data_IF_497121913965
#
_entry.id   IF_497121913965
#
_cell.length_a   1.000
_cell.length_b   1.000
_cell.length_c   1.000
_cell.angle_alpha   90.00
_cell.angle_beta   90.00
_cell.angle_gamma   90.00
#
_symmetry.space_group_name_H-M   'P 1'
#
loop_
_entity.id
_entity.type
_entity.pdbx_description
1 polymer ?
#
# COMPACT_ATOMS: atom_id res chain seq x y z
N UNK A 1 9.16 -16.84 -9.36
CA UNK A 1 10.18 -16.22 -8.85
C UNK A 1 9.64 -14.43 -8.94
N UNK A 2 9.23 -14.02 -7.91
CA UNK A 2 8.80 -12.81 -7.52
C UNK A 2 9.92 -11.73 -7.32
N UNK A 3 9.92 -10.78 -8.50
CA UNK A 3 10.59 -9.94 -7.82
C UNK A 3 10.67 -8.66 -7.71
N UNK A 4 11.22 -7.77 -6.48
CA UNK A 4 10.68 -6.38 -6.61
C UNK A 4 11.93 -5.17 -6.08
N UNK A 5 12.03 -4.67 -5.85
CA UNK A 5 12.65 -3.17 -5.34
C UNK A 5 12.52 -3.30 -3.80
N UNK A 6 13.53 -3.46 -2.53
CA UNK A 6 13.10 -3.53 -1.56
C UNK A 6 13.96 -2.44 -0.84
N UNK A 7 13.88 -0.97 -0.44
CA UNK A 7 14.82 -0.24 0.24
C UNK A 7 15.42 -0.42 -0.84
N UNK A 8 15.71 0.32 -1.97
CA UNK A 8 16.64 0.45 -3.05
C UNK A 8 17.22 -0.78 -3.63
N UNK A 9 17.00 -2.00 -3.17
CA UNK A 9 17.65 -3.48 -3.46
C UNK A 9 17.12 -3.92 -4.32
N UNK A 10 17.24 -4.79 -4.69
CA UNK A 10 16.79 -5.75 -5.97
C UNK A 10 16.66 -6.97 -4.78
N UNK A 11 15.53 -7.13 -4.49
CA UNK A 11 14.81 -8.73 -3.66
C UNK A 11 13.77 -9.19 -4.69
N UNK A 12 14.23 -10.83 -4.28
CA UNK A 12 13.74 -12.05 -5.17
C UNK A 12 13.31 -13.02 -4.41
N UNK A 13 11.98 -13.22 -4.29
CA UNK A 13 11.12 -13.94 -3.25
C UNK A 13 11.34 -15.92 -4.04
N UNK A 14 12.01 -16.42 -4.29
CA UNK A 14 11.97 -17.94 -4.74
C UNK A 14 11.31 -18.43 -3.68
N UNK A 15 10.40 -19.57 -3.70
CA UNK A 15 9.72 -20.83 -3.59
C UNK A 15 8.99 -20.00 -2.57
N UNK A 16 8.66 -19.24 -2.20
CA UNK A 16 7.18 -18.34 -1.72
C UNK A 16 6.03 -18.50 -2.35
N UNK A 17 5.12 -18.88 -1.60
CA UNK A 17 3.91 -18.73 -2.31
C UNK A 17 3.59 -17.53 -2.36
N UNK A 18 2.75 -17.50 -3.92
CA UNK A 18 2.41 -15.76 -4.02
C UNK A 18 1.30 -15.16 -2.98
N UNK A 19 0.43 -15.84 -2.22
CA UNK A 19 -0.28 -15.72 -1.21
C UNK A 19 0.18 -15.20 0.08
N UNK A 20 1.63 -15.40 0.58
CA UNK A 20 2.07 -15.30 1.54
C UNK A 20 1.86 -13.68 1.83
N UNK A 21 1.75 -13.13 2.66
CA UNK A 21 1.48 -11.70 3.42
C UNK A 21 2.97 -10.84 3.16
N UNK A 22 2.73 -9.85 2.77
CA UNK A 22 4.23 -9.09 2.22
C UNK A 22 4.72 -8.91 3.85
N UNK A 23 4.11 -8.70 4.83
CA UNK A 23 4.19 -8.65 6.38
C UNK A 23 4.94 -9.77 6.77
N UNK A 24 4.56 -10.72 6.49
CA UNK A 24 5.01 -12.24 6.80
C UNK A 24 6.35 -12.37 6.22
N UNK A 25 5.96 -11.81 5.01
CA UNK A 25 7.62 -12.65 3.80
C UNK A 25 8.58 -11.85 4.58
N UNK A 26 8.39 -9.87 4.95
CA UNK A 26 9.41 -9.05 6.04
C UNK A 26 9.73 -9.27 6.81
N UNK A 27 8.59 -9.82 7.87
CA UNK A 27 9.15 -10.26 9.59
C UNK A 27 9.70 -11.45 9.67
N UNK A 28 9.40 -12.66 8.78
CA UNK A 28 9.56 -13.97 9.49
C UNK A 28 10.25 -14.79 8.20
N UNK A 29 10.84 -13.68 7.02
CA UNK A 29 11.71 -14.62 6.21
C UNK A 29 12.40 -13.67 6.00
N UNK A 30 12.45 -12.49 6.34
CA UNK A 30 13.48 -11.73 5.63
C UNK A 30 14.37 -10.75 7.33
N UNK A 31 13.57 -11.38 8.18
CA UNK A 31 13.70 -10.85 9.79
C UNK A 31 14.22 -9.09 9.56
N UNK A 32 13.34 -8.96 9.27
CA UNK A 32 12.88 -7.25 8.75
C UNK A 32 11.82 -6.81 10.07
N UNK A 33 12.27 -6.78 10.85
CA UNK A 33 10.94 -6.71 12.31
C UNK A 33 10.63 -5.39 12.64
N UNK A 34 11.07 -4.41 11.70
CA UNK A 34 10.72 -3.15 12.17
C UNK A 34 9.15 -2.87 11.52
N UNK A 35 8.74 -3.32 10.68
CA UNK A 35 7.12 -3.50 10.12
C UNK A 35 6.39 -4.52 11.27
N UNK A 36 5.66 -3.80 11.70
CA UNK A 36 4.81 -4.73 13.46
C UNK A 36 3.63 -5.22 12.83
N UNK A 37 3.22 -6.71 13.41
CA UNK A 37 2.02 -7.36 13.11
C UNK A 37 1.17 -6.60 14.53
N UNK A 38 0.19 -5.96 13.90
CA UNK A 38 -0.77 -5.72 15.26
C UNK A 38 -2.02 -6.32 14.95
N UNK A 39 -3.23 -5.96 14.27
CA UNK A 39 -4.38 -6.49 14.16
C UNK A 39 -4.20 -7.70 13.00
N UNK A 40 -3.32 -7.60 12.01
CA UNK A 40 -3.49 -8.61 10.59
C UNK A 40 -4.64 -8.44 10.01
N UNK A 41 -5.51 -7.56 9.68
CA UNK A 41 -6.74 -7.08 9.44
C UNK A 41 -7.11 -5.91 8.64
N UNK A 42 -5.84 -4.96 8.46
CA UNK A 42 -6.16 -3.51 7.77
C UNK A 42 -6.31 -2.85 8.48
N UNK A 43 -6.67 -2.82 10.12
CA UNK A 43 -7.26 -1.50 11.08
C UNK A 43 -6.55 -0.63 11.60
N UNK A 44 -5.16 -1.44 12.17
CA UNK A 44 -4.39 -0.62 13.17
C UNK A 44 -3.18 -0.08 12.48
N UNK A 45 -2.48 -0.16 11.33
CA UNK A 45 -1.71 0.88 10.91
C UNK A 45 -0.45 0.06 11.43
N UNK A 46 -0.20 -0.77 12.08
CA UNK A 46 1.51 -1.11 12.53
C UNK A 46 2.21 -1.59 11.33
N UNK A 47 1.48 -2.12 10.77
CA UNK A 47 2.54 -3.13 9.26
C UNK A 47 2.49 -1.89 8.05
N UNK A 48 2.33 -0.63 7.99
CA UNK A 48 2.01 0.42 7.11
C UNK A 48 3.28 0.37 6.69
N UNK A 49 3.42 0.02 5.06
CA UNK A 49 4.53 0.37 4.27
C UNK A 49 4.55 1.53 3.44
N UNK A 50 5.66 1.74 2.76
CA UNK A 50 5.64 2.46 1.41
C UNK A 50 5.99 1.81 -0.15
N UNK A 51 4.68 2.08 -0.20
CA UNK A 51 5.15 1.69 -2.15
C UNK A 51 5.01 2.53 -2.78
N UNK A 52 6.16 2.56 -3.94
CA UNK A 52 6.51 3.42 -4.89
C UNK A 52 5.98 3.02 -6.38
N UNK A 53 5.05 2.83 -6.76
CA UNK A 53 4.70 3.35 -8.12
C UNK A 53 4.96 4.51 -9.22
N UNK A 54 5.49 4.11 -10.83
CA UNK A 54 5.21 4.87 -11.50
C UNK A 54 4.16 5.52 -12.41
N UNK A 55 3.68 6.69 -12.32
CA UNK A 55 2.07 6.61 -12.94
C UNK A 55 2.38 8.03 -13.69
N UNK A 56 1.63 8.34 -14.69
CA UNK A 56 1.74 9.69 -15.62
C UNK A 56 3.06 10.74 -15.30
N UNK A 57 4.74 9.99 -15.72
CA UNK A 57 5.81 10.46 -16.23
C UNK A 57 6.30 10.80 -14.22
N UNK A 58 5.46 10.49 -13.07
CA UNK A 58 5.88 10.30 -12.10
C UNK A 58 5.78 9.25 -11.30
N UNK A 59 6.89 9.59 -10.03
CA UNK A 59 6.50 8.57 -9.04
C UNK A 59 5.45 8.96 -7.70
N UNK A 60 5.14 7.98 -7.56
CA UNK A 60 3.56 7.99 -6.55
C UNK A 60 4.20 6.92 -5.27
N UNK A 61 4.29 7.90 -3.99
CA UNK A 61 4.22 7.12 -2.68
C UNK A 61 3.01 6.91 -2.46
N UNK A 62 2.86 5.36 -1.70
CA UNK A 62 1.39 5.23 -1.28
C UNK A 62 1.84 4.13 0.54
N UNK A 63 1.10 5.07 1.47
CA UNK A 63 0.91 4.21 2.23
C UNK A 63 0.24 2.94 2.36
N UNK A 64 0.40 1.47 2.53
CA UNK A 64 -0.09 0.29 2.43
C UNK A 64 0.16 -0.47 3.17
N UNK A 65 -1.33 -1.80 4.03
CA UNK A 65 -1.16 -1.97 5.00
C UNK A 65 -0.37 -3.35 4.58
N UNK A 66 0.88 -3.75 4.67
CA UNK A 66 1.34 -5.21 4.18
C UNK A 66 1.15 -6.61 4.77
N UNK A 67 -0.07 -6.43 5.87
CA UNK A 67 -0.84 -7.46 6.29
C UNK A 67 -1.79 -8.28 5.26
N UNK A 68 -2.24 -7.00 4.52
CA UNK A 68 -3.58 -7.66 3.61
C UNK A 68 -2.57 -7.98 2.00
N UNK A 69 -1.46 -7.18 2.00
CA UNK A 69 -0.72 -7.13 0.64
C UNK A 69 0.13 -8.77 0.13
N UNK A 70 -0.53 -8.96 -0.43
CA UNK A 70 0.08 -10.23 -0.79
C UNK A 70 1.70 -10.35 -1.79
N UNK A 71 2.60 -11.32 -1.58
CA UNK A 71 3.93 -11.11 -2.17
C UNK A 71 3.71 -11.06 -3.81
N UNK A 72 2.60 -11.48 -4.02
CA UNK A 72 2.95 -11.86 -6.01
C UNK A 72 2.11 -10.26 -5.79
N UNK A 73 1.71 -9.38 -5.30
CA UNK A 73 0.64 -8.20 -5.55
C UNK A 73 2.31 -7.07 -6.21
N UNK A 74 3.10 -7.21 -5.21
CA UNK A 74 4.58 -6.06 -5.25
C UNK A 74 5.38 -6.70 -6.37
N UNK A 75 4.98 -8.06 -7.31
CA UNK A 75 5.84 -8.04 -8.57
C UNK A 75 6.26 -7.07 -9.58
N UNK A 76 7.28 -6.75 -9.24
CA UNK A 76 7.88 -4.86 -10.25
C UNK A 76 7.73 -4.04 -9.70
N UNK A 77 7.42 -3.57 -8.38
CA UNK A 77 7.18 -2.57 -7.88
C UNK A 77 8.47 -2.29 -6.85
N UNK A 78 8.42 -1.15 -5.97
CA UNK A 78 9.30 -0.58 -5.47
C UNK A 78 8.54 -0.43 -3.57
N UNK A 79 9.64 -1.48 -2.95
CA UNK A 79 8.74 -0.96 -1.26
C UNK A 79 9.95 -0.59 -0.35
N UNK A 80 9.37 0.07 0.50
CA UNK A 80 9.98 1.19 1.34
C UNK A 80 9.74 0.68 3.21
N UNK A 81 10.40 0.20 3.44
CA UNK A 81 9.83 -0.25 5.08
C UNK A 81 10.61 0.72 6.04
N UNK A 82 10.28 0.87 7.36
CA UNK A 82 10.95 2.31 8.44
C UNK A 82 12.48 1.93 8.48
N UNK A 83 12.93 0.59 7.76
CA UNK A 83 14.43 0.80 7.87
C UNK A 83 14.79 1.11 7.22
N UNK A 84 14.23 1.01 5.86
CA UNK A 84 15.06 1.65 4.49
C UNK A 84 15.29 3.09 4.47
N UNK A 85 14.15 4.15 5.76
CA UNK A 85 14.30 4.99 5.29
C UNK A 85 15.74 6.28 5.32
N UNK A 86 16.21 5.53 6.40
CA UNK A 86 17.61 6.11 7.07
C UNK A 86 18.03 5.50 5.97
N UNK A 87 18.67 4.69 5.06
CA UNK A 87 19.22 4.40 3.79
C UNK A 87 19.18 4.83 3.15
N UNK A 88 18.00 5.32 2.41
CA UNK A 88 17.80 6.13 1.25
C UNK A 88 17.85 7.88 1.35
N UNK A 89 17.95 8.30 2.85
CA UNK A 89 18.39 9.53 2.90
C UNK A 89 20.16 9.19 3.57
N UNK A 90 20.65 9.06 2.63
CA UNK A 90 22.32 8.70 2.82
C UNK A 90 23.02 8.34 4.54
N UNK A 91 21.87 7.50 4.82
CA UNK A 91 22.52 6.83 6.63
C UNK A 91 21.96 8.23 7.34
N UNK A 92 21.07 9.71 7.18
CA UNK A 92 20.83 9.89 8.45
C UNK A 92 19.07 10.15 8.41
N UNK A 93 18.42 10.40 9.64
CA UNK A 93 17.03 10.54 9.54
C UNK A 93 16.16 11.29 8.60
N UNK A 94 15.20 10.34 7.85
CA UNK A 94 14.86 11.77 7.50
C UNK A 94 13.90 12.97 8.11
N UNK A 95 13.20 13.98 7.63
CA UNK A 95 13.02 14.95 8.21
C UNK A 95 11.60 14.49 8.89
N UNK A 96 10.61 13.41 8.35
CA UNK A 96 9.62 13.03 9.59
C UNK A 96 10.13 11.87 11.21
N UNK A 97 11.25 10.92 10.73
CA UNK A 97 11.93 10.62 11.66
C UNK A 97 12.70 11.29 12.69
N UNK A 98 12.96 13.00 12.60
CA UNK A 98 13.84 13.64 13.38
C UNK A 98 12.89 14.11 13.84
N UNK A 99 11.83 14.77 13.50
CA UNK A 99 10.95 15.65 14.08
C UNK A 99 9.77 14.16 14.95
N UNK A 100 9.45 13.21 14.62
CA UNK A 100 9.03 12.08 15.34
C UNK A 100 9.65 11.90 16.95
N UNK A 101 11.23 12.02 16.72
CA UNK A 101 11.88 12.05 17.97
C UNK A 101 11.92 13.45 18.96
N UNK A 102 12.45 14.44 17.92
CA UNK A 102 11.74 15.61 18.82
C UNK A 102 10.43 16.31 19.30
N UNK A 103 9.58 15.93 18.71
CA UNK A 103 8.14 16.34 19.49
C UNK A 103 7.73 15.16 20.48
N UNK A 104 8.91 14.11 20.41
CA UNK A 104 8.49 13.12 21.87
C UNK A 104 6.78 11.94 21.40
N UNK A 105 7.04 11.90 19.78
CA UNK A 105 6.14 11.31 19.37
C UNK A 105 5.80 10.10 19.45
N UNK A 106 6.21 9.39 20.54
CA UNK A 106 6.44 7.70 20.79
C UNK A 106 7.14 7.50 22.03
N UNK A 107 6.41 6.38 22.63
CA UNK A 107 6.03 6.04 23.67
C UNK A 107 6.89 4.27 23.91
N UNK A 108 5.82 3.45 23.69
CA UNK A 108 6.18 2.19 23.74
C UNK A 108 6.68 1.76 22.34
N UNK A 109 6.78 2.54 21.35
CA UNK A 109 7.37 2.01 20.15
C UNK A 109 7.11 1.40 19.04
N UNK A 110 5.77 0.19 19.30
CA UNK A 110 4.81 -0.13 18.50
C UNK A 110 4.57 -0.04 17.39
N UNK A 111 2.99 1.33 17.17
CA UNK A 111 3.05 2.10 15.95
C UNK A 111 3.91 2.81 15.41
N UNK A 112 5.36 3.33 16.31
CA UNK A 112 5.66 4.39 15.40
C UNK A 112 6.31 3.87 14.59
N UNK A 113 6.71 2.97 13.57
CA UNK A 113 7.19 2.26 12.32
C UNK A 113 5.87 2.86 11.37
N UNK A 114 4.90 2.63 11.35
CA UNK A 114 3.92 2.27 10.45
C UNK A 114 3.14 4.20 10.44
N UNK A 115 3.21 4.73 11.39
CA UNK A 115 3.32 6.26 11.46
C UNK A 115 4.36 7.46 10.58
N UNK A 116 5.59 7.06 10.38
CA UNK A 116 6.76 6.91 9.95
C UNK A 116 6.21 6.86 8.40
N UNK A 117 5.81 5.57 8.13
CA UNK A 117 5.78 5.38 6.48
C UNK A 117 4.95 5.99 6.13
N UNK A 118 3.64 6.12 6.57
CA UNK A 118 2.81 7.21 6.34
C UNK A 118 3.17 8.77 6.39
N UNK A 119 3.27 8.89 7.03
CA UNK A 119 4.05 10.61 7.20
C UNK A 119 5.02 10.65 5.88
N UNK A 120 6.27 9.48 5.69
CA UNK A 120 6.83 9.77 4.50
C UNK A 120 6.49 9.60 3.52
N UNK A 121 5.29 8.45 3.26
CA UNK A 121 4.62 9.00 1.98
C UNK A 121 3.23 10.60 1.43
N UNK A 122 3.44 11.05 2.53
CA UNK A 122 2.88 12.15 2.63
C UNK A 122 3.47 13.00 2.19
N UNK A 123 4.85 13.11 3.05
CA UNK A 123 5.71 14.26 2.68
C UNK A 123 6.09 13.99 1.16
N UNK A 124 6.36 12.81 0.70
CA UNK A 124 6.63 12.50 -0.81
C UNK A 124 5.64 12.96 -1.76
N UNK A 125 4.08 12.91 -1.33
CA UNK A 125 3.06 13.89 -2.56
C UNK A 125 3.00 14.79 -2.87
N UNK A 126 4.16 15.47 -2.31
CA UNK A 126 3.91 17.38 -2.64
C UNK A 126 2.49 18.40 -2.37
N UNK A 127 1.85 17.41 -1.79
CA UNK A 127 0.69 18.29 -1.54
C UNK A 127 0.90 19.39 -0.13
N UNK A 128 -0.54 20.33 -0.27
CA UNK A 128 -0.42 21.27 0.54
C UNK A 128 -0.06 20.67 2.15
N UNK A 129 0.45 20.58 2.76
CA UNK A 129 0.59 19.74 4.48
C UNK A 129 -0.09 21.00 5.22
N UNK A 130 -1.38 21.04 5.55
CA UNK A 130 -2.08 20.83 6.57
C UNK A 130 -2.85 20.17 7.54
N UNK A 131 -3.10 20.58 8.79
CA UNK A 131 -3.62 19.30 9.79
C UNK A 131 -4.88 18.67 9.18
N UNK A 132 -5.85 18.62 8.40
CA UNK A 132 -6.86 18.10 8.29
C UNK A 132 -5.77 16.59 6.79
N UNK A 133 -5.26 17.08 6.23
CA UNK A 133 -4.36 16.40 5.22
C UNK A 133 -3.72 15.09 6.22
N UNK A 134 -3.08 16.09 7.51
CA UNK A 134 -2.00 15.29 8.27
C UNK A 134 -3.32 14.00 8.48
N UNK A 135 -4.62 14.32 9.54
CA UNK A 135 -5.14 13.54 9.59
C UNK A 135 -5.92 12.26 9.03
N UNK A 136 -6.06 12.59 7.55
CA UNK A 136 -6.37 11.62 6.50
C UNK A 136 -5.72 10.84 6.50
N UNK A 137 -4.23 11.39 6.06
CA UNK A 137 -3.02 10.65 6.07
C UNK A 137 -2.79 9.48 7.02
N UNK A 138 -3.19 9.59 8.11
CA UNK A 138 -3.02 9.04 9.45
C UNK A 138 -4.11 8.28 9.86
N UNK A 139 -5.31 8.39 9.52
CA UNK A 139 -6.83 8.00 9.70
C UNK A 139 -6.48 6.16 10.04
N UNK A 140 -5.70 6.01 9.17
CA UNK A 140 -5.69 4.06 9.46
C UNK A 140 -4.57 3.77 9.98
N UNK A 141 -3.62 4.65 10.71
CA UNK A 141 -2.81 4.65 12.50
C UNK A 141 -3.19 4.34 13.74
N UNK A 142 -3.38 3.59 14.11
CA UNK A 142 -3.61 3.31 15.47
C UNK A 142 -2.82 3.56 16.89
N UNK A 143 -2.69 4.39 17.74
CA UNK A 143 -1.95 4.45 18.94
C UNK A 143 -2.40 4.57 20.07
N UNK A 144 -2.02 4.24 21.34
CA UNK A 144 -2.75 3.97 22.41
C UNK A 144 -1.46 4.86 23.75
N UNK A 145 -1.00 4.89 23.39
CA UNK A 145 -0.41 5.60 24.50
C UNK A 145 0.19 7.25 24.11
N UNK A 146 0.79 7.78 23.15
CA UNK A 146 0.97 8.85 22.85
C UNK A 146 -0.35 10.19 22.99
N UNK A 147 -1.26 9.85 22.89
CA UNK A 147 -3.04 10.56 22.51
C UNK A 147 -2.80 11.53 21.29
N UNK A 148 -2.16 11.07 20.05
CA UNK A 148 -1.82 11.14 18.62
C UNK A 148 -0.76 12.74 18.63
N UNK A 149 -1.14 13.41 19.80
CA UNK A 149 -1.01 14.79 19.56
C UNK A 149 0.51 15.12 19.42
N UNK A 150 1.59 14.92 20.13
CA UNK A 150 3.09 14.70 19.12
C UNK A 150 3.69 14.27 18.33
N UNK A 151 2.55 13.42 18.01
CA UNK A 151 2.53 12.71 16.13
C UNK A 151 1.96 13.96 15.28
N UNK A 152 1.24 14.31 15.83
CA UNK A 152 0.44 15.09 14.57
C UNK A 152 1.69 16.54 14.42
N UNK A 153 2.09 17.21 15.68
CA UNK A 153 3.27 17.81 15.56
C UNK A 153 4.17 17.43 14.98
N UNK A 154 4.74 16.48 15.20
CA UNK A 154 5.79 15.99 14.39
C UNK A 154 5.33 16.15 12.90
N UNK A 155 4.47 15.78 12.56
CA UNK A 155 3.58 15.58 10.93
C UNK A 155 4.03 17.31 10.26
N UNK A 156 3.21 18.02 11.11
CA UNK A 156 3.03 19.45 10.67
C UNK A 156 4.41 19.69 9.98
N UNK A 157 5.39 19.52 11.02
CA UNK A 157 7.37 19.80 10.18
C UNK A 157 7.85 18.75 9.53
N UNK A 158 7.64 17.52 9.96
CA UNK A 158 8.25 16.52 9.60
C UNK A 158 7.84 16.41 7.75
N UNK A 159 6.74 16.90 7.66
CA UNK A 159 6.37 16.73 6.18
C UNK A 159 6.38 17.79 5.34
N UNK A 160 6.94 18.76 5.65
CA UNK A 160 6.85 20.03 5.18
C UNK A 160 8.02 19.79 4.23
N UNK A 161 9.32 19.00 4.60
CA UNK A 161 10.41 18.75 3.39
C UNK A 161 10.40 17.47 3.19
N UNK A 162 10.02 17.15 2.11
CA UNK A 162 10.69 15.83 0.98
C UNK A 162 12.16 15.47 1.36
N UNK A 163 12.49 14.41 1.24
CA UNK A 163 13.78 14.12 1.03
C UNK A 163 13.78 13.97 -0.48
N UNK A 164 15.21 14.39 -1.06
CA UNK A 164 15.63 14.00 -2.86
C UNK A 164 16.09 12.40 -2.44
N UNK A 165 14.60 11.90 -2.85
CA UNK A 165 14.88 9.93 -3.56
C UNK A 165 14.43 10.48 -4.52
N UNK A 166 15.25 9.46 -5.25
CA UNK A 166 14.83 9.11 -6.93
C UNK A 166 14.81 7.72 -6.61
N UNK A 167 13.47 7.07 -7.01
CA UNK A 167 12.99 5.06 -6.96
C UNK A 167 13.96 5.00 -7.83
N UNK A 168 14.50 3.73 -7.80
CA UNK A 168 15.28 3.02 -8.64
C UNK A 168 14.32 2.10 -9.67
N UNK A 169 14.96 2.13 -10.67
CA UNK A 169 13.87 1.23 -12.13
C UNK A 169 13.54 -0.05 -10.83
N UNK A 170 12.51 -0.72 -10.91
CA UNK A 170 11.89 -1.80 -10.35
C UNK A 170 11.71 -2.70 -11.97
N UNK A 171 12.51 -3.97 -11.03
CA UNK A 171 12.36 -5.24 -12.01
C UNK A 171 10.52 -5.01 -12.95
N UNK A 172 11.06 -5.82 -13.96
CA UNK A 172 9.73 -6.00 -14.56
C UNK A 172 9.21 -6.67 -14.34
N UNK A 173 7.64 -6.76 -13.95
CA UNK A 173 6.64 -7.57 -12.86
C UNK A 173 6.43 -8.49 -14.06
N UNK A 174 6.29 -10.07 -13.87
CA UNK A 174 5.73 -11.47 -14.65
C UNK A 174 4.07 -10.93 -14.17
N UNK A 175 3.41 -11.80 -15.68
CA UNK A 175 2.12 -12.40 -15.56
C UNK A 175 1.29 -13.40 -14.83
N UNK A 176 2.79 -14.36 -14.45
CA UNK A 176 2.39 -15.44 -14.19
C UNK A 176 3.53 -15.95 -12.99
N UNK A 177 2.85 -16.18 -11.52
CA UNK A 177 3.93 -17.08 -10.98
C UNK A 177 3.26 -18.22 -10.56
N UNK A 178 4.26 -19.52 -10.40
CA UNK A 178 3.75 -20.86 -9.63
C UNK A 178 4.94 -21.08 -8.43
N UNK A 179 4.41 -21.64 -7.79
CA UNK A 179 5.11 -22.28 -6.31
C UNK A 179 4.34 -23.35 -5.88
N UNK A 180 4.62 -25.09 -6.10
CA UNK A 180 3.69 -25.00 -5.68
C UNK A 180 2.69 -25.94 -6.56
N UNK A 181 1.15 -26.27 -6.06
CA UNK A 181 0.34 -26.23 -6.36
C UNK A 181 -0.32 -24.67 -7.02
N UNK A 182 0.08 -23.48 -6.31
CA UNK A 182 -0.88 -21.99 -6.08
C UNK A 182 -0.34 -21.62 -7.42
N UNK A 183 -0.79 -21.17 -8.21
CA UNK A 183 -0.74 -20.20 -9.56
C UNK A 183 -1.21 -18.58 -9.05
N UNK A 184 -0.38 -17.93 -9.46
CA UNK A 184 -0.66 -16.06 -9.43
C UNK A 184 -0.48 -16.00 -10.71
N UNK A 185 -1.84 -15.41 -11.52
CA UNK A 185 -2.01 -14.44 -12.89
C UNK A 185 -1.89 -13.27 -12.27
N UNK A 186 -1.86 -12.01 -13.05
CA UNK A 186 -1.88 -10.72 -13.18
C UNK A 186 -1.47 -10.36 -14.96
N UNK A 187 -2.80 -10.76 -15.18
CA UNK A 187 -3.12 -10.12 -16.67
C UNK A 187 -3.14 -8.88 -16.75
N UNK A 188 -2.95 -8.17 -17.89
CA UNK A 188 -2.72 -7.13 -18.55
C UNK A 188 -3.75 -6.16 -19.24
N UNK A 189 -4.76 -6.88 -19.56
CA UNK A 189 -5.60 -6.73 -20.37
C UNK A 189 -6.92 -7.42 -20.13
N UNK A 190 -8.45 -6.80 -20.58
CA UNK A 190 -9.61 -7.56 -20.40
C UNK A 190 -9.37 -9.49 -21.58
N UNK A 191 -8.97 -8.89 -22.09
CA UNK A 191 -8.79 -10.21 -23.13
C UNK A 191 -8.66 -11.58 -22.56
N UNK A 192 -7.37 -10.95 -21.88
CA UNK A 192 -6.12 -12.32 -20.71
C UNK A 192 -6.93 -12.36 -19.47
N UNK A 193 -8.10 -11.51 -19.13
CA UNK A 193 -8.52 -11.74 -17.71
C UNK A 193 -9.41 -12.81 -17.98
N UNK A 194 -10.62 -12.51 -19.45
CA UNK A 194 -11.84 -13.40 -19.50
C UNK A 194 -10.92 -14.96 -20.10
N UNK A 195 -10.30 -14.54 -20.57
CA UNK A 195 -9.00 -16.41 -20.95
C UNK A 195 -8.83 -16.93 -19.53
N UNK A 196 -8.35 -15.93 -18.69
CA UNK A 196 -7.79 -16.90 -17.34
C UNK A 196 -9.35 -17.08 -16.71
N UNK A 197 -10.23 -16.48 -16.60
CA UNK A 197 -11.44 -16.41 -15.77
C UNK A 197 -12.47 -17.50 -16.37
N UNK A 198 -12.48 -18.00 -17.81
CA UNK A 198 -12.64 -18.92 -18.67
C UNK A 198 -12.09 -20.38 -17.83
N UNK A 199 -10.79 -20.10 -18.06
CA UNK A 199 -9.95 -21.31 -17.40
C UNK A 199 -10.08 -21.71 -16.37
N UNK A 200 -9.91 -21.17 -15.12
CA UNK A 200 -10.13 -21.08 -13.94
C UNK A 200 -11.16 -20.48 -13.35
N UNK A 201 -12.55 -20.83 -13.93
CA UNK A 201 -13.66 -20.28 -12.69
C UNK A 201 -13.97 -20.01 -11.60
N UNK A 202 -12.95 -20.89 -10.81
CA UNK A 202 -13.43 -20.69 -9.14
C UNK A 202 -11.75 -20.04 -8.47
N UNK A 203 -11.19 -19.28 -9.74
CA UNK A 203 -9.89 -18.85 -9.04
C UNK A 203 -10.00 -17.60 -8.30
N UNK A 204 -9.83 -16.90 -7.54
CA UNK A 204 -10.09 -16.01 -6.63
C UNK A 204 -9.81 -14.21 -7.24
N UNK A 205 -10.29 -13.59 -7.52
CA UNK A 205 -10.51 -12.24 -8.50
C UNK A 205 -9.69 -11.48 -7.25
N UNK A 206 -8.72 -10.80 -7.11
CA UNK A 206 -7.86 -10.15 -6.56
C UNK A 206 -7.78 -8.42 -7.18
N UNK A 207 -8.17 -7.72 -6.29
CA UNK A 207 -8.04 -6.43 -6.56
C UNK A 207 -7.31 -5.70 -5.58
N UNK A 208 -7.30 -4.71 -4.80
CA UNK A 208 -6.96 -4.32 -3.42
C UNK A 208 -6.29 -5.27 -2.95
N UNK A 209 -7.17 -6.30 -2.63
CA UNK A 209 -6.92 -7.30 -1.45
C UNK A 209 -7.12 -6.76 0.00
N UNK A 210 -7.87 -5.94 0.23
CA UNK A 210 -8.48 -5.43 1.37
C UNK A 210 -9.95 -6.19 2.22
N UNK A 211 -10.52 -6.76 1.52
CA UNK A 211 -11.59 -7.79 2.13
C UNK A 211 -10.87 -9.20 1.42
N UNK A 212 -10.18 -9.59 0.56
CA UNK A 212 -10.53 -11.27 0.29
C UNK A 212 -8.60 -11.32 0.77
N UNK A 213 -7.85 -10.47 1.18
CA UNK A 213 -6.26 -10.67 1.59
C UNK A 213 -6.94 -11.27 3.45
N UNK A 214 -7.98 -11.04 4.34
CA UNK A 214 -8.52 -11.46 5.64
C UNK A 214 -8.41 -12.96 5.32
N UNK A 215 -9.01 -13.67 4.63
CA UNK A 215 -9.17 -14.99 4.03
C UNK A 215 -7.90 -15.71 4.22
N UNK A 216 -7.04 -14.93 3.60
CA UNK A 216 -5.39 -15.49 3.83
C UNK A 216 -5.16 -15.04 4.83
N UNK A 217 -4.75 -13.98 5.48
CA UNK A 217 -4.09 -13.60 6.59
C UNK A 217 -4.82 -13.90 8.27
N UNK A 218 -6.36 -14.23 8.27
CA UNK A 218 -6.83 -14.45 9.03
C UNK A 218 -7.84 -15.76 9.43
N UNK A 219 -7.64 -16.15 7.90
CA UNK A 219 -8.44 -17.87 8.02
C UNK A 219 -7.61 -18.37 7.49
N UNK A 220 -5.92 -18.15 7.07
CA UNK A 220 -4.84 -19.37 6.55
C UNK A 220 -5.62 -19.65 5.34
N UNK A 221 -6.81 -19.61 4.75
CA UNK A 221 -7.01 -19.73 3.49
C UNK A 221 -6.13 -19.89 2.10
N UNK A 222 -5.93 -20.51 1.69
CA UNK A 222 -4.25 -20.97 0.67
C UNK A 222 -5.25 -21.56 -0.86
N UNK A 223 -5.27 -20.32 -1.81
CA UNK A 223 -6.24 -20.78 -3.00
C UNK A 223 -5.42 -21.00 -4.01
N UNK A 224 -5.59 -22.02 -4.85
CA UNK A 224 -4.90 -22.59 -5.43
C UNK A 224 -4.64 -21.80 -6.51
N UNK A 225 -5.57 -20.67 -7.28
CA UNK A 225 -5.52 -20.07 -8.08
C UNK A 225 -5.85 -18.80 -7.85
N UNK A 226 -5.33 -17.56 -8.11
CA UNK A 226 -5.66 -16.23 -7.64
C UNK A 226 -5.32 -15.26 -8.90
N UNK A 227 -5.87 -14.34 -9.58
CA UNK A 227 -6.26 -13.82 -10.93
C UNK A 227 -5.92 -12.05 -9.91
N UNK A 228 -4.91 -11.54 -10.34
CA UNK A 228 -5.15 -9.85 -9.90
C UNK A 228 -5.13 -9.17 -10.63
N UNK A 229 -6.28 -8.63 -10.55
CA UNK A 229 -7.20 -7.60 -11.81
C UNK A 229 -5.93 -6.21 -11.47
N UNK A 230 -5.47 -5.85 -10.78
CA UNK A 230 -5.43 -3.99 -10.50
C UNK A 230 -4.50 -3.56 -11.48
N UNK A 231 -3.73 -4.91 -12.54
CA UNK A 231 -3.08 -4.60 -13.59
C UNK A 231 -3.88 -4.50 -15.16
N UNK A 232 -4.90 -4.94 -15.08
CA UNK A 232 -6.08 -4.89 -16.11
C UNK A 232 -6.34 -3.02 -16.71
N UNK A 233 -5.55 -2.88 -17.79
CA UNK A 233 -5.87 -1.14 -18.23
C UNK A 233 -7.39 -0.82 -18.37
N UNK A 234 -8.23 -1.93 -18.67
CA UNK A 234 -9.53 -1.29 -19.05
C UNK A 234 -10.81 -1.09 -17.84
N UNK A 235 -9.80 -2.56 -16.94
CA UNK A 235 -10.67 -2.19 -15.54
C UNK A 235 -10.18 -0.64 -14.79
N UNK A 236 -9.16 0.01 -15.24
CA UNK A 236 -8.50 1.30 -14.75
C UNK A 236 -9.05 2.53 -14.78
N UNK A 237 -9.88 2.53 -16.16
CA UNK A 237 -10.58 3.69 -16.46
C UNK A 237 -11.76 4.41 -15.36
N UNK A 238 -11.57 5.98 -15.48
CA UNK A 238 -12.62 6.73 -15.06
C UNK A 238 -13.41 7.18 -16.24
N UNK A 239 -14.34 7.29 -17.04
CA UNK A 239 -14.90 7.76 -17.70
C UNK A 239 -16.60 8.77 -17.48
N UNK A 240 -16.07 9.88 -18.02
CA UNK A 240 -17.37 10.66 -17.71
C UNK A 240 -17.88 11.27 -18.70
N UNK A 241 -19.44 11.17 -18.60
CA UNK A 241 -20.10 11.97 -19.86
C UNK A 241 -21.29 13.00 -18.76
N UNK A 242 -21.55 13.87 -19.70
CA UNK A 242 -22.54 15.10 -19.16
C UNK A 242 -23.39 14.60 -17.81
N UNK A 243 -23.97 13.03 -18.06
CA UNK A 243 -25.23 12.63 -17.54
C UNK A 243 -24.38 11.29 -16.65
N UNK A 244 -23.39 10.35 -16.44
CA UNK A 244 -22.81 9.63 -15.81
C UNK A 244 -21.39 9.61 -15.94
N UNK A 245 -21.42 8.93 -14.23
CA UNK A 245 -19.11 8.38 -14.66
C UNK A 245 -19.39 6.95 -14.60
N UNK A 246 -18.44 6.62 -15.24
CA UNK A 246 -17.96 4.93 -15.46
C UNK A 246 -16.86 5.23 -15.11
N UNK A 247 -16.39 3.97 -13.50
CA UNK A 247 -15.53 3.45 -13.08
C UNK A 247 -15.16 2.02 -13.06
N UNK A 248 -13.96 1.73 -13.34
CA UNK A 248 -13.39 0.43 -13.77
C UNK A 248 -13.16 -0.20 -12.51
N UNK A 249 -13.68 -1.68 -12.77
CA UNK A 249 -13.73 -2.04 -11.16
C UNK A 249 -12.34 -2.40 -9.95
N UNK A 250 -11.25 -2.57 -10.83
CA UNK A 250 -10.11 -1.51 -10.44
C UNK A 250 -9.40 -0.70 -10.01
N UNK A 251 -10.20 0.23 -10.08
CA UNK A 251 -9.79 1.46 -9.60
C UNK A 251 -10.30 2.00 -8.22
N UNK A 252 -9.14 2.41 -7.58
CA UNK A 252 -9.02 2.54 -6.25
C UNK A 252 -9.89 3.64 -5.52
N UNK A 253 -10.64 3.28 -4.47
CA UNK A 253 -11.26 4.97 -3.87
C UNK A 253 -10.96 5.92 -3.79
N UNK A 254 -8.96 5.68 -3.19
CA UNK A 254 -8.18 7.62 -3.46
C UNK A 254 -8.45 8.34 -5.11
N UNK A 255 -8.21 6.81 -6.04
CA UNK A 255 -8.30 7.56 -7.66
C UNK A 255 -9.68 8.00 -7.80
N UNK A 256 -10.70 7.67 -7.78
CA UNK A 256 -12.12 8.15 -8.19
C UNK A 256 -12.66 8.97 -6.96
N UNK A 257 -12.34 9.31 -5.83
CA UNK A 257 -12.56 10.34 -4.78
C UNK A 257 -12.59 11.68 -5.35
N UNK A 258 -11.30 12.50 -6.37
CA UNK A 258 -11.65 13.54 -7.07
C UNK A 258 -12.73 14.04 -7.90
N UNK A 259 -13.35 12.43 -8.37
CA UNK A 259 -14.16 12.65 -9.51
C UNK A 259 -15.90 12.82 -8.73
N UNK A 260 -15.87 12.32 -7.69
CA UNK A 260 -16.78 11.83 -6.93
C UNK A 260 -17.14 13.34 -6.09
N UNK A 261 -16.05 13.98 -5.13
CA UNK A 261 -16.14 15.24 -4.64
C UNK A 261 -17.16 16.46 -5.40
N UNK A 262 -16.49 16.25 -6.54
CA UNK A 262 -16.68 16.96 -7.66
C UNK A 262 -18.41 17.28 -8.18
N UNK A 263 -18.62 16.03 -8.64
CA UNK A 263 -19.47 15.88 -9.11
C UNK A 263 -20.87 15.48 -8.29
N UNK A 264 -20.76 14.84 -7.07
CA UNK A 264 -21.41 13.87 -6.09
C UNK A 264 -21.10 14.60 -4.95
N UNK A 265 -21.11 15.61 -4.76
CA UNK A 265 -20.66 15.70 -3.11
C UNK A 265 -21.54 15.32 -2.15
N UNK A 266 -22.97 14.63 -2.17
CA UNK A 266 -22.91 14.33 -1.16
C UNK A 266 -22.89 12.52 -0.90
N UNK A 267 -22.51 11.90 -1.74
CA UNK A 267 -22.24 10.64 -1.81
C UNK A 267 -21.18 10.79 -0.85
N UNK A 268 -19.84 11.56 -0.82
CA UNK A 268 -18.71 11.57 0.34
C UNK A 268 -19.46 11.77 2.01
N UNK A 269 -20.38 12.74 1.76
CA UNK A 269 -21.27 12.53 3.33
C UNK A 269 -22.01 11.45 3.65
N UNK A 270 -22.24 10.71 2.73
CA UNK A 270 -23.36 9.79 2.88
C UNK A 270 -22.59 8.44 3.52
N UNK A 271 -21.17 8.51 2.75
CA UNK A 271 -20.32 7.60 2.96
C UNK A 271 -19.53 8.06 4.47
N UNK A 272 -19.45 9.11 4.81
CA UNK A 272 -18.61 9.37 6.17
C UNK A 272 -19.58 8.88 6.92
N UNK A 273 -21.19 9.08 7.00
CA UNK A 273 -21.68 8.48 7.64
C UNK A 273 -22.56 6.81 7.85
N UNK A 274 -22.08 6.23 7.47
CA UNK A 274 -21.94 4.80 7.24
C UNK A 274 -20.58 4.18 8.27
N UNK A 275 -19.48 5.01 8.26
CA UNK A 275 -18.76 4.41 8.86
C UNK A 275 -18.40 4.86 10.51
N UNK A 276 -19.84 5.66 11.01
CA UNK A 276 -20.15 6.08 12.65
C UNK A 276 -20.83 5.03 13.24
#
# INVERSE_FOLDING_TARGET
MISFTLNGKLQKAQDILPSTTLLDYLRNVLKMTGTKEGCAEGDCGACTIVCVDYKGGKHRFQALNSCLMQIGQVDGLEILTVEGLVTINSGSLTPVQEKMVSANGTQCGFCTPGFICALFALAQSKENICENVIHDALAGNLCRCTGYRPIIEAAQEGCQKPIEYTPSKPPKGKTKHVVGSQKFYAPRTLKNLTLLRSRFPEAMLLAGGTDLGLKISKESHQPENIIHIAQVKELREIKETNSDITIGSAVTFSEFFPSIERLYPCLLYTSDAADE
#
